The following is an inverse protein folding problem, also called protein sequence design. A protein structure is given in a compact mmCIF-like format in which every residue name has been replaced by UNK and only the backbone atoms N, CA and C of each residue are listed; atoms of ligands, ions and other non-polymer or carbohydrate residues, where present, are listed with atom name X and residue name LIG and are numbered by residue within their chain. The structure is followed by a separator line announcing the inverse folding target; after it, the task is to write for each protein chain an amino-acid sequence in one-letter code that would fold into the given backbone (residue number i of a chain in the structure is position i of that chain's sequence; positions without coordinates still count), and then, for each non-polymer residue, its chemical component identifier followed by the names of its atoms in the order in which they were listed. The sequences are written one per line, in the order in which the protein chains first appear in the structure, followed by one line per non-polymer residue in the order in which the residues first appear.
data_IF_173795386680
#
_entry.id   IF_173795386680
#
_cell.length_a   1.000
_cell.length_b   1.000
_cell.length_c   1.000
_cell.angle_alpha   90.00
_cell.angle_beta   90.00
_cell.angle_gamma   90.00
#
_symmetry.space_group_name_H-M   'P 1'
#
loop_
_entity.id
_entity.type
_entity.pdbx_description
1 polymer ?
#
# COMPACT_ATOMS: atom_id res chain seq x y z
N UNK A 1 12.86 6.38 -6.51
CA UNK A 1 12.47 8.09 -6.73
C UNK A 1 11.74 8.41 -5.33
N UNK A 2 12.49 9.67 -4.68
CA UNK A 2 12.46 9.97 -3.46
C UNK A 2 10.98 11.56 -3.29
N UNK A 3 10.18 11.30 -3.00
CA UNK A 3 9.27 12.84 -2.32
C UNK A 3 9.30 12.51 -0.90
N UNK A 4 9.75 14.10 -0.50
CA UNK A 4 8.94 14.25 0.89
C UNK A 4 7.99 15.19 0.97
N UNK A 5 6.59 14.40 1.01
CA UNK A 5 5.70 15.36 1.58
C UNK A 5 4.68 14.59 2.82
N UNK A 6 3.53 15.55 3.15
CA UNK A 6 3.13 14.19 4.40
C UNK A 6 2.22 13.10 4.12
N UNK A 7 1.84 12.27 4.76
CA UNK A 7 1.64 11.33 4.42
C UNK A 7 0.02 11.60 3.44
N UNK A 8 0.21 10.85 2.21
CA UNK A 8 -0.89 10.86 1.36
C UNK A 8 -0.41 9.00 1.48
N UNK A 9 -1.66 8.28 1.75
CA UNK A 9 -1.96 7.02 0.91
C UNK A 9 -2.05 6.91 0.07
N UNK A 10 -1.28 6.81 -1.43
CA UNK A 10 -1.73 6.46 -2.79
C UNK A 10 -1.70 5.38 -3.10
N UNK A 11 -2.94 4.72 -3.33
CA UNK A 11 -2.85 3.47 -4.55
C UNK A 11 -2.80 4.43 -5.97
N UNK A 12 -1.23 4.24 -6.00
CA UNK A 12 -0.86 4.57 -7.51
C UNK A 12 -0.82 6.27 -7.42
N UNK A 13 0.39 6.86 -7.49
CA UNK A 13 0.44 8.67 -8.41
C UNK A 13 1.32 8.40 -9.44
N UNK A 14 0.14 7.89 -9.98
CA UNK A 14 0.31 7.95 -11.84
C UNK A 14 -0.76 8.01 -12.38
N UNK A 15 -0.40 8.78 -14.04
CA UNK A 15 -1.70 8.53 -14.33
C UNK A 15 -1.01 7.06 -15.25
N UNK A 16 -1.27 6.03 -14.12
CA UNK A 16 -1.54 4.77 -15.14
C UNK A 16 -2.67 4.37 -15.58
N UNK A 17 -2.41 4.03 -16.91
CA UNK A 17 -3.94 3.41 -17.53
C UNK A 17 -4.32 2.25 -17.14
N UNK A 18 -4.05 1.24 -15.83
CA UNK A 18 -4.36 0.41 -15.17
C UNK A 18 -4.89 0.58 -13.66
N UNK A 19 -4.58 1.83 -13.23
CA UNK A 19 -5.33 1.82 -11.78
C UNK A 19 -6.67 2.52 -11.60
N UNK A 20 -7.32 1.49 -12.29
CA UNK A 20 -9.08 2.25 -12.14
C UNK A 20 -9.62 1.37 -11.03
N UNK A 21 -10.11 1.91 -10.11
CA UNK A 21 -10.34 2.76 -10.02
C UNK A 21 -9.14 4.07 -8.72
N UNK A 22 -9.23 4.76 -8.86
CA UNK A 22 -8.57 5.78 -8.25
C UNK A 22 -9.16 6.54 -6.95
N UNK A 23 -9.16 6.67 -5.63
CA UNK A 23 -9.07 6.57 -4.34
C UNK A 23 -8.56 8.21 -3.66
N UNK A 24 -9.44 9.22 -3.66
CA UNK A 24 -8.54 10.37 -3.11
C UNK A 24 -8.84 10.38 -1.46
N UNK A 25 -7.86 10.06 -0.41
CA UNK A 25 -8.39 10.10 0.65
C UNK A 25 -8.79 11.39 1.52
N UNK A 26 -7.88 12.38 0.67
CA UNK A 26 -8.90 13.86 1.12
C UNK A 26 -10.48 14.20 0.81
N UNK A 27 -10.95 13.20 0.03
CA UNK A 27 -12.25 13.25 -0.50
C UNK A 27 -13.76 12.32 -0.38
N UNK A 28 -12.43 11.06 0.11
CA UNK A 28 -13.63 10.36 0.39
C UNK A 28 -13.11 8.99 1.19
N UNK A 29 -14.07 8.81 2.27
CA UNK A 29 -13.15 7.61 2.99
C UNK A 29 -12.71 6.07 2.07
N UNK A 30 -11.60 5.90 2.47
CA UNK A 30 -10.65 4.90 1.69
C UNK A 30 -11.23 3.87 1.70
N UNK A 31 -11.64 3.02 3.27
CA UNK A 31 -12.56 1.71 3.66
C UNK A 31 -13.49 1.51 2.79
N UNK A 32 -14.93 2.76 3.36
CA UNK A 32 -16.04 2.69 2.43
C UNK A 32 -15.72 2.23 0.48
N UNK A 33 -14.82 3.14 0.07
CA UNK A 33 -14.90 3.15 -1.29
C UNK A 33 -14.06 1.68 -1.56
N UNK A 34 -12.86 0.97 -1.08
CA UNK A 34 -12.58 0.15 -0.92
C UNK A 34 -13.46 -1.23 -1.35
N UNK A 35 -14.02 -1.41 0.08
CA UNK A 35 -15.56 -2.15 0.35
C UNK A 35 -16.78 -2.22 -0.84
N UNK A 36 -16.86 -0.71 -1.64
CA UNK A 36 -17.67 -0.72 -2.48
C UNK A 36 -17.78 -1.36 -3.94
N UNK A 37 -16.13 -1.51 -4.08
CA UNK A 37 -15.23 -1.46 -5.28
C UNK A 37 -15.33 -3.59 -5.14
N UNK A 38 -15.23 -3.92 -4.07
CA UNK A 38 -14.73 -5.55 -3.59
C UNK A 38 -16.21 -6.06 -3.58
N UNK A 39 -16.57 -5.86 -3.12
CA UNK A 39 -18.24 -6.03 -2.97
C UNK A 39 -18.21 -6.36 -1.73
N UNK A 40 -17.52 -5.62 -0.67
CA UNK A 40 -17.23 -6.00 0.62
C UNK A 40 -16.28 -6.87 1.67
N UNK A 41 -15.38 -7.73 0.48
CA UNK A 41 -14.28 -8.36 0.39
C UNK A 41 -13.43 -7.74 1.14
N UNK A 42 -13.26 -6.91 0.47
CA UNK A 42 -11.81 -6.18 0.55
C UNK A 42 -10.53 -6.74 -0.85
N UNK A 43 -9.55 -6.14 -0.87
CA UNK A 43 -8.77 -6.42 -2.06
C UNK A 43 -8.03 -7.66 -1.83
N UNK A 44 -7.90 -8.18 -3.23
CA UNK A 44 -7.37 -9.22 -2.92
C UNK A 44 -5.36 -9.11 -2.79
N UNK A 45 -5.15 -8.03 -3.18
CA UNK A 45 -3.49 -7.66 -2.68
C UNK A 45 -3.84 -6.25 -2.33
N UNK A 46 -3.01 -5.97 -1.31
CA UNK A 46 -2.44 -4.52 -1.27
C UNK A 46 -1.44 -4.24 -1.50
N UNK A 47 -0.72 -3.26 -1.53
CA UNK A 47 0.58 -2.67 -1.95
C UNK A 47 0.69 -1.38 -0.76
N UNK A 48 1.67 -1.88 0.41
CA UNK A 48 2.25 -0.39 0.91
C UNK A 48 3.29 -0.07 0.20
N UNK A 49 3.55 1.31 -0.36
CA UNK A 49 4.00 1.74 -0.86
C UNK A 49 4.18 3.93 -0.43
N UNK A 50 3.43 4.06 0.49
CA UNK A 50 4.03 5.43 1.05
C UNK A 50 4.87 5.27 2.31
N UNK A 51 5.16 4.33 3.01
CA UNK A 51 6.03 3.67 4.22
C UNK A 51 6.05 4.81 5.24
N UNK A 52 4.55 4.77 5.71
CA UNK A 52 4.14 5.94 7.08
C UNK A 52 3.56 4.18 7.52
N UNK A 53 3.18 4.41 9.36
CA UNK A 53 2.47 3.55 10.34
C UNK A 53 0.89 3.38 9.53
N UNK A 54 0.77 4.49 9.53
CA UNK A 54 -0.92 4.14 9.17
C UNK A 54 -1.54 3.64 7.86
N UNK A 55 -0.66 3.75 6.76
CA UNK A 55 -0.43 3.61 5.58
C UNK A 55 -0.13 1.64 5.59
N UNK A 56 0.90 1.61 6.55
CA UNK A 56 1.09 0.29 6.84
C UNK A 56 -0.12 -0.06 7.06
N UNK A 57 -0.72 -0.66 8.78
CA UNK A 57 -2.23 -0.98 9.22
C UNK A 57 -2.71 -0.71 8.02
N UNK A 58 -3.19 0.38 6.82
CA UNK A 58 -4.07 0.36 6.33
C UNK A 58 -4.05 -0.39 5.03
N UNK A 59 -2.78 -1.03 4.98
CA UNK A 59 -2.88 -1.99 3.53
C UNK A 59 -3.12 -3.81 4.23
N UNK A 60 -3.34 -3.51 5.96
CA UNK A 60 -3.85 -4.90 6.47
C UNK A 60 -5.32 -5.16 7.07
N UNK A 61 -5.60 -4.05 6.92
CA UNK A 61 -6.97 -3.93 7.07
C UNK A 61 -7.85 -3.83 5.95
N UNK A 62 -7.35 -3.75 4.84
CA UNK A 62 -8.10 -3.42 3.56
C UNK A 62 -8.02 -4.61 2.44
N UNK A 63 -7.46 -5.81 3.03
CA UNK A 63 -7.03 -7.17 2.24
C UNK A 63 -8.12 -7.59 2.53
N UNK A 64 -8.82 -8.56 1.51
CA UNK A 64 -9.64 -9.89 1.98
C UNK A 64 -9.10 -11.15 3.05
N UNK A 65 -9.66 -11.82 3.48
CA UNK A 65 -9.58 -13.09 4.00
C UNK A 65 -8.67 -13.79 3.32
N UNK A 66 -7.60 -14.54 3.78
CA UNK A 66 -6.27 -15.16 3.13
C UNK A 66 -5.66 -14.44 1.73
N UNK A 67 -6.21 -12.94 1.28
CA UNK A 67 -5.28 -11.98 0.26
C UNK A 67 -3.70 -11.90 0.86
N UNK A 68 -3.56 -11.08 0.08
CA UNK A 68 -1.83 -10.98 -0.24
C UNK A 68 -1.79 -9.22 0.11
N UNK A 69 -1.19 -8.87 1.18
CA UNK A 69 -0.06 -7.80 1.69
C UNK A 69 1.37 -7.67 0.92
N UNK A 70 1.42 -6.62 -0.07
CA UNK A 70 3.29 -6.25 -0.38
C UNK A 70 3.56 -5.20 0.33
N UNK A 71 4.34 -5.61 0.92
CA UNK A 71 5.41 -4.33 1.75
C UNK A 71 6.63 -3.55 0.89
N UNK A 72 6.22 -2.16 0.05
CA UNK A 72 7.36 -1.91 -0.60
C UNK A 72 7.75 -0.42 0.03
N UNK A 73 6.98 0.41 0.90
CA UNK A 73 7.68 1.33 1.18
C UNK A 73 8.83 1.20 2.15
N UNK A 74 9.90 2.19 2.43
CA UNK A 74 10.44 1.91 3.51
C UNK A 74 9.84 2.60 4.33
N UNK A 75 9.99 2.22 5.79
CA UNK A 75 9.18 2.75 6.84
C UNK A 75 10.14 3.86 7.30
N UNK A 76 9.52 5.16 8.19
CA UNK A 76 10.58 5.78 8.24
C UNK A 76 11.50 5.11 9.95
N UNK A 77 10.34 4.42 10.74
CA UNK A 77 11.00 3.95 11.86
C UNK A 77 11.29 2.87 11.57
N UNK A 78 11.98 2.39 13.41
CA UNK A 78 12.08 1.07 13.00
C UNK A 78 11.02 0.18 13.62
N UNK A 79 10.30 0.37 14.53
CA UNK A 79 9.01 -0.39 14.76
C UNK A 79 7.92 0.27 14.06
N UNK A 80 7.13 -0.41 13.86
CA UNK A 80 5.91 0.18 13.02
C UNK A 80 5.04 -0.89 14.04
N UNK A 81 4.02 -0.07 14.87
CA UNK A 81 3.16 -0.73 15.34
C UNK A 81 1.88 -1.76 14.30
N UNK A 82 1.86 -2.92 14.67
CA UNK A 82 0.53 -3.27 13.73
C UNK A 82 -0.45 -3.73 14.43
N UNK A 83 -1.68 -3.48 14.26
CA UNK A 83 -3.06 -3.95 14.95
C UNK A 83 -3.31 -5.37 14.38
N UNK A 84 -3.03 -6.35 15.63
CA UNK A 84 -2.68 -7.89 14.86
C UNK A 84 -3.42 -8.45 15.07
N UNK A 85 -4.76 -7.71 14.95
CA UNK A 85 -6.80 -8.61 15.20
C UNK A 85 -6.61 -8.54 13.41
N UNK A 86 -6.12 -7.66 12.87
CA UNK A 86 -6.34 -7.99 11.36
C UNK A 86 -5.24 -9.31 10.92
N UNK A 87 -4.30 -9.81 11.33
CA UNK A 87 -3.60 -10.81 11.02
C UNK A 87 -4.35 -12.27 11.69
N UNK A 88 -5.16 -11.76 12.76
CA UNK A 88 -5.94 -13.06 12.66
C UNK A 88 -7.01 -13.24 12.18
N UNK A 89 -7.44 -12.12 11.99
CA UNK A 89 -9.11 -11.80 11.06
C UNK A 89 -8.46 -12.32 9.47
N UNK A 90 -7.30 -11.53 8.53
CA UNK A 90 -7.59 -11.61 7.42
C UNK A 90 -6.50 -12.67 7.31
N UNK A 91 -5.89 -13.24 8.22
CA UNK A 91 -4.85 -13.96 7.59
C UNK A 91 -3.40 -14.06 6.81
N UNK A 92 -3.21 -12.62 5.99
CA UNK A 92 -2.69 -12.75 4.74
C UNK A 92 -1.31 -13.33 5.10
N UNK A 93 -1.28 -13.36 3.16
CA UNK A 93 -0.01 -13.75 2.97
C UNK A 93 1.00 -12.42 2.89
N UNK A 94 1.69 -12.26 3.80
CA UNK A 94 2.99 -11.15 3.40
C UNK A 94 3.77 -11.20 2.83
N UNK A 95 4.52 -10.37 1.97
CA UNK A 95 5.42 -10.64 0.91
C UNK A 95 6.52 -8.90 1.63
N UNK A 96 7.29 -8.88 2.22
CA UNK A 96 8.44 -7.77 2.34
C UNK A 96 8.81 -8.03 0.91
N UNK A 97 9.35 -6.68 0.37
CA UNK A 97 9.98 -6.44 -1.02
C UNK A 97 11.30 -5.38 -0.43
N UNK A 98 12.50 -5.52 -1.24
CA UNK A 98 13.44 -4.65 -1.31
C UNK A 98 13.44 -3.65 -2.20
N UNK A 99 12.96 -3.03 -2.92
CA UNK A 99 12.98 -2.35 -3.96
C UNK A 99 14.64 -1.37 -4.37
N UNK A 100 15.22 -1.03 -3.16
CA UNK A 100 16.42 -0.09 -3.58
C UNK A 100 17.40 -1.01 -3.39
N UNK A 101 17.96 -2.30 -3.14
CA UNK A 101 18.46 -2.95 -3.23
C UNK A 101 19.14 -3.79 -4.58
N UNK A 102 18.49 -3.49 -5.66
CA UNK A 102 19.00 -3.70 -7.05
C UNK A 102 20.09 -2.91 -7.39
N UNK A 103 20.97 -2.60 -7.29
CA UNK A 103 22.13 -2.25 -7.77
C UNK A 103 22.16 -1.68 -9.43
N UNK A 104 20.94 -1.02 -10.00
CA UNK A 104 20.70 -0.05 -10.88
C UNK A 104 20.20 0.97 -9.93
N UNK A 105 20.17 2.17 -9.85
CA UNK A 105 20.11 3.72 -9.67
C UNK A 105 19.74 3.50 -11.05
N UNK A 106 18.39 4.32 -11.10
CA UNK A 106 17.69 4.85 -12.64
C UNK A 106 18.29 6.09 -13.33
N UNK A 107 19.47 5.65 -13.14
CA UNK A 107 20.46 6.61 -14.03
C UNK A 107 21.24 6.18 -15.15
N UNK A 108 20.51 6.07 -15.99
CA UNK A 108 20.92 5.83 -17.52
C UNK A 108 20.51 5.72 -18.42
N UNK A 109 19.55 6.79 -18.74
CA UNK A 109 19.03 6.94 -20.39
C UNK A 109 19.30 8.33 -20.49
N UNK A 110 19.93 8.90 -20.96
CA UNK A 110 19.80 10.30 -21.67
C UNK A 110 19.49 9.76 -23.24
N UNK A 111 18.46 10.45 -23.39
CA UNK A 111 18.06 10.28 -24.83
C UNK A 111 18.56 12.27 -25.28
#
# INVERSE_FOLDING_TARGET
MLFRRPPRLQIGKGKALWCNPHINPDKQDLTEAVMEITNGEGADITVEAAGYPDTFNLAFSQVKQFGTVMIFGIQSDKYVPLEHNYLMDKKPRIIPTTGARSGIPLLRYEI
#
